data_IF_989933383451
#
_entry.id   IF_989933383451
#
_cell.length_a   1.000
_cell.length_b   1.000
_cell.length_c   1.000
_cell.angle_alpha   90.00
_cell.angle_beta   90.00
_cell.angle_gamma   90.00
#
_symmetry.space_group_name_H-M   'P 1'
#
loop_
_entity.id
_entity.type
_entity.pdbx_description
1 polymer ?
#
# COMPACT_ATOMS: atom_id res chain seq x y z
N UNK A 1 17.88 -13.71 -14.88
CA UNK A 1 18.71 -15.14 -15.04
C UNK A 1 17.96 -16.37 -14.30
N UNK A 2 18.05 -17.44 -14.01
CA UNK A 2 17.71 -18.44 -12.92
C UNK A 2 17.29 -18.00 -12.08
N UNK A 3 18.61 -17.32 -10.94
CA UNK A 3 18.45 -16.95 -9.57
C UNK A 3 17.92 -16.21 -9.61
N UNK A 4 17.84 -15.14 -10.54
CA UNK A 4 16.84 -13.53 -10.31
C UNK A 4 15.22 -14.61 -10.19
N UNK A 5 14.98 -15.36 -11.16
CA UNK A 5 13.34 -15.95 -11.01
C UNK A 5 13.09 -16.37 -9.87
N UNK A 6 14.07 -17.48 -9.72
CA UNK A 6 14.38 -18.14 -8.38
C UNK A 6 13.56 -17.69 -6.83
N UNK A 7 14.18 -16.48 -6.82
CA UNK A 7 14.12 -14.77 -6.01
C UNK A 7 12.59 -14.13 -5.92
N UNK A 8 12.57 -14.34 -7.57
CA UNK A 8 10.91 -13.78 -8.16
C UNK A 8 10.12 -14.29 -7.20
N UNK A 9 9.97 -16.24 -7.36
CA UNK A 9 9.10 -16.86 -7.53
C UNK A 9 8.63 -17.36 -5.87
N UNK A 10 10.20 -17.23 -5.49
CA UNK A 10 10.30 -17.44 -4.00
C UNK A 10 9.69 -16.08 -3.25
N UNK A 11 9.78 -14.55 -3.09
CA UNK A 11 8.48 -13.55 -3.24
C UNK A 11 7.17 -13.76 -3.22
N UNK A 12 7.03 -13.66 -4.30
CA UNK A 12 4.98 -14.76 -4.98
C UNK A 12 4.71 -15.79 -4.07
N UNK A 13 5.67 -16.65 -3.41
CA UNK A 13 5.07 -17.85 -2.46
C UNK A 13 5.12 -17.28 -1.25
N UNK A 14 5.81 -15.49 -0.76
CA UNK A 14 5.99 -15.70 0.36
C UNK A 14 4.76 -14.70 0.82
N UNK A 15 3.95 -13.83 -0.06
CA UNK A 15 2.64 -13.11 -0.63
C UNK A 15 1.51 -14.09 -0.35
N UNK A 16 1.78 -15.19 -0.86
CA UNK A 16 0.85 -16.72 -0.70
C UNK A 16 0.42 -16.94 0.51
N UNK A 17 1.93 -16.74 1.08
CA UNK A 17 2.11 -18.04 2.52
C UNK A 17 1.53 -16.81 3.48
N UNK A 18 1.76 -15.85 3.58
CA UNK A 18 1.26 -14.86 4.45
C UNK A 18 -0.21 -14.29 4.47
N UNK A 19 -1.07 -14.95 3.23
CA UNK A 19 -2.01 -14.70 3.08
C UNK A 19 -2.56 -13.08 2.48
N UNK A 20 -1.52 -12.89 2.46
CA UNK A 20 -2.04 -11.03 1.62
C UNK A 20 -2.57 -10.58 0.87
N UNK A 21 -3.19 -11.55 -0.05
CA UNK A 21 -4.32 -11.28 -1.17
C UNK A 21 -5.81 -11.18 -0.44
N UNK A 22 -5.78 -11.81 0.90
CA UNK A 22 -6.82 -11.91 1.36
C UNK A 22 -7.13 -10.71 2.38
N UNK A 23 -5.88 -10.92 3.16
CA UNK A 23 -5.75 -9.38 4.21
C UNK A 23 -6.12 -8.13 3.49
N UNK A 24 -5.41 -7.75 2.40
CA UNK A 24 -5.62 -6.49 1.46
C UNK A 24 -6.95 -6.46 1.18
N UNK A 25 -7.36 -7.58 0.40
CA UNK A 25 -9.21 -7.64 -0.07
C UNK A 25 -10.25 -7.02 1.77
N UNK A 26 -10.00 -7.50 2.46
CA UNK A 26 -10.19 -7.34 3.89
C UNK A 26 -10.35 -6.36 4.03
N UNK A 27 -8.89 -5.80 4.36
CA UNK A 27 -8.58 -4.16 4.40
C UNK A 27 -9.18 -2.99 3.74
N UNK A 28 -9.13 -3.06 2.68
CA UNK A 28 -10.01 -2.08 1.65
C UNK A 28 -11.69 -2.04 1.98
N UNK A 29 -11.91 -3.72 1.61
CA UNK A 29 -13.71 -3.87 1.92
C UNK A 29 -13.91 -2.98 3.31
N UNK A 30 -13.33 -3.10 4.75
CA UNK A 30 -13.67 -2.33 5.71
C UNK A 30 -13.35 -0.85 5.60
N UNK A 31 -12.27 -0.53 5.02
CA UNK A 31 -11.71 0.83 4.67
C UNK A 31 -13.10 1.70 3.76
N UNK A 32 -13.20 0.95 2.71
CA UNK A 32 -14.54 1.84 1.77
C UNK A 32 -15.64 1.80 2.89
N UNK A 33 -16.28 0.73 3.19
CA UNK A 33 -17.29 0.74 4.22
C UNK A 33 -17.19 2.16 5.27
N UNK A 34 -15.98 1.99 6.04
CA UNK A 34 -15.87 3.25 6.80
C UNK A 34 -16.08 4.56 6.21
N UNK A 35 -15.40 5.09 4.97
CA UNK A 35 -15.23 5.82 3.93
C UNK A 35 -17.19 6.09 3.95
N UNK A 36 -17.64 5.27 3.83
CA UNK A 36 -19.17 5.86 3.05
C UNK A 36 -19.46 6.20 4.09
N UNK A 37 -19.51 5.48 5.27
CA UNK A 37 -20.63 5.42 6.59
C UNK A 37 -20.21 6.72 7.02
N UNK A 38 -19.28 6.94 7.39
CA UNK A 38 -18.61 8.26 7.98
C UNK A 38 -18.64 9.43 7.18
N UNK A 39 -18.31 9.52 6.04
CA UNK A 39 -18.85 10.49 5.04
C UNK A 39 -20.40 10.81 5.25
N UNK A 40 -21.37 9.87 5.56
CA UNK A 40 -22.84 10.52 5.50
C UNK A 40 -23.06 10.46 6.78
N UNK A 41 -22.71 9.65 7.80
CA UNK A 41 -22.76 10.51 9.30
C UNK A 41 -22.19 11.95 9.57
N UNK A 42 -21.35 12.89 8.74
CA UNK A 42 -20.46 13.63 9.00
C UNK A 42 -21.45 14.50 8.60
N UNK A 43 -22.11 14.36 7.05
CA UNK A 43 -22.53 14.98 6.43
C UNK A 43 -24.30 15.14 6.92
N UNK A 44 -24.66 14.85 7.59
CA UNK A 44 -25.92 14.56 8.29
C UNK A 44 -25.78 15.86 9.87
N UNK A 45 -24.79 15.36 10.55
CA UNK A 45 -24.29 16.07 11.61
C UNK A 45 -24.06 17.66 11.36
N UNK A 46 -23.32 17.85 9.95
CA UNK A 46 -23.56 19.01 9.31
C UNK A 46 -24.88 19.72 8.76
N UNK A 47 -25.66 18.83 8.52
CA UNK A 47 -27.39 19.30 7.94
C UNK A 47 -28.10 19.78 9.18
N UNK A 48 -27.64 18.75 10.22
CA UNK A 48 -28.19 18.96 11.77
C UNK A 48 -27.93 20.34 12.26
N UNK A 49 -26.89 20.70 12.30
CA UNK A 49 -25.79 21.60 13.33
C UNK A 49 -26.57 22.86 12.16
N UNK A 50 -26.68 23.50 11.15
CA UNK A 50 -26.97 23.89 10.15
C UNK A 50 -28.13 24.51 10.09
N UNK A 51 -29.01 24.15 11.29
CA UNK A 51 -31.06 24.05 11.02
C UNK A 51 -31.77 24.77 10.11
N UNK A 52 -31.08 23.86 8.83
CA UNK A 52 -31.89 23.68 7.68
C UNK A 52 -31.68 22.71 6.73
N UNK A 53 -32.92 22.53 6.24
CA UNK A 53 -32.56 21.00 5.53
C UNK A 53 -31.97 21.53 3.80
N UNK A 54 -30.85 21.02 4.26
CA UNK A 54 -30.17 21.27 2.78
C UNK A 54 -30.54 20.31 1.67
N UNK A 55 -30.92 21.18 0.52
CA UNK A 55 -31.44 20.57 -0.56
C UNK A 55 -30.40 19.36 -1.27
N UNK A 56 -31.80 18.51 -1.79
CA UNK A 56 -31.03 17.29 -1.95
C UNK A 56 -29.51 17.25 -2.80
N UNK A 57 -29.48 18.61 -4.22
CA UNK A 57 -28.30 18.57 -4.13
C UNK A 57 -26.73 19.07 -3.35
N UNK A 58 -26.74 19.67 -2.19
CA UNK A 58 -26.12 20.67 -1.56
C UNK A 58 -25.83 19.11 -0.68
N UNK A 59 -26.56 18.38 -0.48
CA UNK A 59 -26.43 17.50 0.43
C UNK A 59 -25.45 16.29 -0.35
N UNK A 60 -25.92 16.01 -1.35
CA UNK A 60 -24.83 15.38 -2.05
C UNK A 60 -23.32 15.61 -2.61
N UNK A 61 -23.21 16.96 -2.64
CA UNK A 61 -21.77 17.88 -2.99
C UNK A 61 -21.34 17.48 -1.39
N UNK A 62 -21.50 18.04 -0.41
CA UNK A 62 -21.19 17.39 0.71
C UNK A 62 -20.56 16.26 1.16
N UNK A 63 -21.67 15.26 0.76
CA UNK A 63 -20.95 13.68 0.38
C UNK A 63 -19.80 13.57 -0.58
N UNK A 64 -20.02 13.92 -1.51
CA UNK A 64 -18.82 13.87 -2.44
C UNK A 64 -17.21 14.40 -1.63
N UNK A 65 -17.74 15.61 -1.73
CA UNK A 65 -16.71 16.16 -0.53
C UNK A 65 -15.68 15.18 0.29
N UNK A 66 -16.30 14.64 1.09
CA UNK A 66 -16.22 13.60 2.43
C UNK A 66 -15.93 12.47 1.87
N UNK A 67 -16.02 11.97 0.98
CA UNK A 67 -16.20 10.87 0.32
C UNK A 67 -14.51 10.85 0.09
N UNK A 68 -14.15 11.95 -0.64
CA UNK A 68 -13.12 12.18 -1.72
C UNK A 68 -11.68 12.49 -0.38
N UNK A 69 -12.25 13.39 0.65
CA UNK A 69 -11.51 13.31 1.50
C UNK A 69 -10.86 11.98 2.53
N UNK A 70 -11.98 11.48 3.06
CA UNK A 70 -11.77 10.50 3.75
C UNK A 70 -11.52 9.39 2.51
N UNK A 71 -11.57 9.08 1.78
CA UNK A 71 -11.29 8.01 0.59
C UNK A 71 -9.78 8.34 0.34
N UNK A 72 -8.86 9.49 0.41
CA UNK A 72 -7.66 10.22 0.28
C UNK A 72 -6.93 9.58 1.88
N UNK A 73 -7.39 9.49 2.74
CA UNK A 73 -6.90 9.21 4.16
C UNK A 73 -6.93 7.61 4.48
N UNK A 74 -8.21 6.84 3.53
CA UNK A 74 -7.69 5.53 3.38
C UNK A 74 -7.08 4.70 2.53
N UNK A 75 -6.94 5.79 1.59
CA UNK A 75 -5.87 5.23 0.23
C UNK A 75 -4.18 5.05 0.87
N UNK A 76 -4.23 6.17 1.78
CA UNK A 76 -2.76 6.47 2.30
C UNK A 76 -2.52 5.63 3.21
N UNK A 77 -3.33 4.79 4.16
CA UNK A 77 -4.04 3.44 5.46
C UNK A 77 -3.36 2.40 4.02
N UNK A 78 -4.32 2.50 3.26
CA UNK A 78 -3.84 0.94 2.02
C UNK A 78 -2.12 0.89 1.60
N UNK A 79 -1.66 2.20 1.23
CA UNK A 79 -0.43 2.06 0.95
C UNK A 79 0.09 1.96 1.97
N UNK A 80 0.32 2.42 3.16
CA UNK A 80 1.06 1.96 4.26
C UNK A 80 0.91 0.87 4.29
N UNK A 81 0.51 -0.18 4.45
CA UNK A 81 -0.07 -1.20 4.66
C UNK A 81 0.60 -2.34 3.63
N UNK A 82 0.52 -2.01 2.22
CA UNK A 82 0.70 -2.30 1.24
C UNK A 82 2.53 -2.69 1.72
N UNK A 83 2.74 -1.44 1.65
CA UNK A 83 4.58 -1.11 1.45
C UNK A 83 5.36 -2.14 2.72
N UNK A 84 4.48 -2.13 3.81
CA UNK A 84 5.06 -3.14 4.83
C UNK A 84 5.05 -4.54 4.43
N UNK A 85 4.01 -4.85 3.76
CA UNK A 85 3.66 -6.11 2.95
C UNK A 85 4.82 -6.49 2.36
N UNK A 86 5.13 -5.60 0.94
CA UNK A 86 6.48 -6.00 0.42
C UNK A 86 7.78 -6.46 1.36
N UNK A 87 7.88 -5.85 2.73
CA UNK A 87 9.32 -6.03 3.53
C UNK A 87 9.07 -7.20 3.92
N UNK A 88 7.95 -8.11 4.49
CA UNK A 88 7.81 -9.06 4.85
C UNK A 88 8.08 -10.51 2.69
N UNK A 89 7.35 -10.20 2.33
CA UNK A 89 7.55 -10.45 1.22
C UNK A 89 8.87 -10.76 0.60
N UNK A 90 9.50 -9.85 1.03
CA UNK A 90 11.21 -9.85 0.76
C UNK A 90 11.79 -10.95 1.42
N UNK A 91 11.61 -10.57 3.03
CA UNK A 91 12.23 -11.77 3.63
C UNK A 91 11.85 -12.91 3.51
N UNK A 92 10.94 -12.91 3.01
CA UNK A 92 10.29 -14.22 2.80
C UNK A 92 10.60 -14.70 1.59
N UNK A 93 10.89 -14.35 0.39
CA UNK A 93 11.85 -14.92 -0.69
C UNK A 93 13.17 -14.79 -0.14
N UNK A 94 14.25 -13.87 0.36
CA UNK A 94 15.35 -14.12 0.89
C UNK A 94 15.35 -15.58 1.90
N UNK A 95 14.61 -16.28 2.56
CA UNK A 95 14.38 -17.15 3.51
C UNK A 95 14.63 -18.27 3.06
N UNK A 96 13.67 -18.23 1.36
CA UNK A 96 13.20 -19.07 0.26
C UNK A 96 14.32 -19.73 -0.39
N UNK A 97 15.13 -18.38 -1.31
CA UNK A 97 15.44 -18.48 -2.35
C UNK A 97 16.74 -18.13 -2.19
N UNK A 98 17.44 -17.21 -0.73
CA UNK A 98 18.35 -16.86 -0.59
C UNK A 98 18.57 -15.35 -0.56
N UNK A 99 19.54 -14.69 0.23
CA UNK A 99 19.49 -13.31 0.47
C UNK A 99 19.88 -12.42 -0.79
N UNK A 100 21.29 -13.13 -1.39
CA UNK A 100 22.00 -12.46 -2.28
C UNK A 100 21.57 -12.88 -3.76
N UNK A 101 20.22 -13.43 -3.99
CA UNK A 101 19.92 -13.32 -4.85
C UNK A 101 18.66 -12.57 -5.09
N UNK A 102 17.86 -12.40 -3.95
CA UNK A 102 16.61 -11.63 -3.82
C UNK A 102 17.36 -10.17 -4.01
N UNK A 103 18.45 -10.22 -3.55
CA UNK A 103 18.85 -8.42 -3.64
C UNK A 103 19.45 -7.90 -5.15
N UNK A 104 20.13 -9.52 -5.99
CA UNK A 104 20.64 -9.51 -7.47
C UNK A 104 19.06 -8.92 -7.87
N UNK A 105 17.86 -9.92 -8.00
CA UNK A 105 16.93 -9.50 -8.16
C UNK A 105 16.19 -8.08 -8.02
N UNK A 106 15.71 -7.14 -7.32
CA UNK A 106 15.60 -6.41 -6.92
C UNK A 106 16.52 -5.45 -7.41
N UNK A 107 17.89 -5.13 -7.30
CA UNK A 107 18.72 -4.64 -8.27
C UNK A 107 18.59 -4.86 -9.91
N UNK A 108 18.31 -5.67 -10.11
CA UNK A 108 18.04 -5.94 -11.63
C UNK A 108 16.78 -5.14 -11.81
N UNK A 109 15.65 -5.51 -11.33
CA UNK A 109 14.54 -4.49 -11.18
C UNK A 109 14.63 -3.06 -11.34
N UNK A 110 15.56 -2.56 -10.31
CA UNK A 110 15.34 -1.07 -10.36
C UNK A 110 16.51 -0.60 -12.05
N UNK A 111 17.38 -1.29 -12.21
CA UNK A 111 18.17 -0.87 -13.80
C UNK A 111 16.79 -0.81 -14.64
N UNK A 112 15.90 -1.75 -15.02
CA UNK A 112 14.78 -2.16 -15.40
C UNK A 112 13.27 -0.52 -15.71
N UNK A 113 13.46 -0.58 -14.09
CA UNK A 113 12.41 0.30 -14.10
C UNK A 113 12.83 2.10 -14.13
N UNK A 114 13.30 2.26 -15.35
CA UNK A 114 13.39 3.70 -15.32
C UNK A 114 12.08 4.35 -15.72
N UNK A 115 12.00 4.88 -14.96
CA UNK A 115 10.86 6.54 -14.94
C UNK A 115 9.54 5.95 -14.57
N UNK A 116 8.81 6.50 -13.80
CA UNK A 116 7.19 6.98 -13.87
C UNK A 116 6.26 5.58 -13.12
N UNK A 117 6.89 5.37 -11.68
CA UNK A 117 5.67 4.60 -10.85
C UNK A 117 4.81 5.41 -10.20
N UNK A 118 3.89 6.34 -10.53
CA UNK A 118 2.73 6.88 -9.85
C UNK A 118 1.54 6.01 -10.69
N UNK A 119 0.70 5.73 -9.65
CA UNK A 119 -0.48 5.10 -10.08
C UNK A 119 -1.20 6.28 -11.15
N UNK A 120 -1.76 5.82 -12.29
CA UNK A 120 -2.58 6.24 -12.76
C UNK A 120 -3.43 7.35 -12.49
N UNK A 121 -4.17 6.90 -11.22
CA UNK A 121 -5.07 7.77 -10.38
C UNK A 121 -4.73 9.21 -9.89
N UNK A 122 -3.34 9.02 -9.34
CA UNK A 122 -2.45 9.59 -8.77
C UNK A 122 -2.21 10.93 -10.09
N UNK A 123 -1.40 11.08 -11.29
CA UNK A 123 -1.06 11.46 -12.21
C UNK A 123 -2.57 11.98 -12.88
N UNK A 124 -3.63 11.44 -12.48
CA UNK A 124 -5.27 12.22 -13.84
C UNK A 124 -5.50 13.21 -12.76
N UNK A 125 -5.33 13.47 -11.42
CA UNK A 125 -5.30 14.53 -10.26
C UNK A 125 -4.29 15.99 -10.59
N UNK A 126 -3.45 15.83 -11.48
CA UNK A 126 -2.53 16.82 -12.35
C UNK A 126 -1.19 17.36 -11.08
N UNK A 127 -0.97 16.60 -9.98
CA UNK A 127 -1.04 16.42 -8.38
C UNK A 127 0.89 16.49 -8.58
N UNK A 128 1.00 16.07 -9.87
CA UNK A 128 2.83 15.42 -9.83
C UNK A 128 3.78 16.42 -9.90
N UNK A 129 3.37 18.08 -10.40
CA UNK A 129 4.46 19.16 -9.94
C UNK A 129 4.39 19.51 -9.20
N UNK A 130 3.40 19.50 -7.81
CA UNK A 130 3.30 20.05 -6.68
C UNK A 130 3.46 19.79 -5.42
N UNK A 131 3.51 18.63 -5.48
CA UNK A 131 3.89 17.73 -4.35
C UNK A 131 5.12 17.56 -3.76
N UNK A 132 5.33 17.69 -2.37
CA UNK A 132 6.89 17.36 -1.96
C UNK A 132 7.00 15.89 -1.79
N UNK A 133 8.25 15.67 -1.80
CA UNK A 133 8.63 14.20 -1.57
C UNK A 133 8.33 13.61 -0.76
N UNK A 134 7.99 14.32 0.68
CA UNK A 134 6.87 13.11 1.22
C UNK A 134 5.51 13.12 1.03
N UNK A 135 5.15 13.62 0.45
CA UNK A 135 3.72 13.18 0.02
C UNK A 135 3.44 12.31 -0.90
N UNK A 136 4.70 12.24 -1.89
CA UNK A 136 4.73 11.51 -2.77
C UNK A 136 4.93 9.86 -2.77
N UNK A 137 6.02 9.97 -1.64
CA UNK A 137 6.26 9.20 -1.21
C UNK A 137 5.14 7.75 -0.48
N UNK A 138 3.80 8.96 0.51
CA UNK A 138 3.01 8.35 1.33
C UNK A 138 1.65 7.54 -0.15
N UNK A 139 1.95 7.95 -1.30
CA UNK A 139 0.96 7.75 -2.37
C UNK A 139 1.13 6.15 -3.05
N UNK A 140 2.92 6.41 -3.02
CA UNK A 140 3.68 4.48 -3.50
C UNK A 140 2.51 3.65 -3.23
N UNK A 141 2.43 2.68 -3.92
CA UNK A 141 1.66 1.26 -3.76
C UNK A 141 3.04 0.47 -3.66
N UNK A 142 4.38 0.87 -3.92
CA UNK A 142 5.17 0.27 -3.51
C UNK A 142 6.41 0.83 -3.07
N UNK A 143 7.24 0.17 -1.77
CA UNK A 143 8.02 0.97 -0.97
C UNK A 143 9.72 1.54 -2.41
N UNK A 144 9.79 2.44 -2.32
CA UNK A 144 11.26 2.57 -3.06
C UNK A 144 11.94 1.33 -2.58
N UNK A 145 12.69 1.01 -4.62
CA UNK A 145 13.62 -0.19 -4.73
C UNK A 145 15.00 -0.15 -3.58
N UNK A 146 15.48 0.62 -3.30
CA UNK A 146 16.67 1.18 -3.05
C UNK A 146 16.15 0.83 -1.46
N UNK A 147 15.45 1.09 -0.61
CA UNK A 147 14.58 0.89 0.69
C UNK A 147 14.59 -0.76 0.80
N UNK A 148 14.38 -1.17 0.07
CA UNK A 148 14.27 -2.75 0.49
C UNK A 148 15.18 -3.45 -0.13
N UNK A 149 15.99 -3.22 -0.76
CA UNK A 149 17.08 -3.62 -0.79
C UNK A 149 18.54 -3.40 0.29
N UNK A 150 18.17 -1.91 0.88
CA UNK A 150 18.91 -1.76 2.14
C UNK A 150 18.31 -2.92 3.52
N UNK A 151 16.89 -3.05 3.55
CA UNK A 151 16.20 -3.73 4.36
C UNK A 151 17.02 -5.19 4.19
N UNK A 152 16.77 -5.52 3.31
CA UNK A 152 17.47 -6.69 3.28
C UNK A 152 19.03 -6.77 3.68
N UNK A 153 20.05 -6.11 2.97
CA UNK A 153 21.48 -5.85 3.53
C UNK A 153 21.56 -5.39 4.96
N UNK A 154 20.89 -4.73 5.68
CA UNK A 154 20.82 -4.41 7.04
C UNK A 154 20.54 -6.00 7.83
N UNK A 155 20.12 -6.79 7.13
CA UNK A 155 19.44 -8.08 8.04
C UNK A 155 18.45 -7.63 8.92
N UNK A 156 17.68 -6.31 9.01
CA UNK A 156 16.86 -5.75 9.91
C UNK A 156 15.27 -6.08 9.42
N UNK A 157 15.01 -7.25 9.44
CA UNK A 157 13.85 -7.97 8.88
C UNK A 157 13.49 -8.60 10.15
N UNK A 158 12.25 -8.47 10.78
CA UNK A 158 11.75 -9.48 11.66
C UNK A 158 10.96 -10.39 11.21
N UNK A 159 11.11 -10.79 9.64
CA UNK A 159 10.96 -11.96 9.14
C UNK A 159 11.43 -13.18 9.21
N UNK A 160 12.63 -13.06 9.99
CA UNK A 160 13.01 -14.45 10.96
C UNK A 160 12.33 -14.96 11.87
N UNK A 161 11.77 -13.99 12.69
CA UNK A 161 10.93 -14.31 14.06
C UNK A 161 9.52 -14.61 13.43
N UNK A 162 9.43 -14.17 12.22
CA UNK A 162 7.66 -14.53 11.36
C UNK A 162 7.83 -16.00 11.01
N UNK A 163 8.76 -16.16 10.18
CA UNK A 163 8.79 -17.69 9.47
C UNK A 163 8.70 -18.86 10.88
N UNK A 164 9.83 -18.77 11.59
CA UNK A 164 10.14 -19.86 12.89
C UNK A 164 8.80 -19.92 13.68
N UNK A 165 7.90 -18.87 13.98
CA UNK A 165 6.21 -18.86 14.52
C UNK A 165 5.52 -19.81 13.63
N UNK A 166 5.34 -19.28 12.55
CA UNK A 166 4.43 -19.60 11.33
C UNK A 166 4.59 -21.19 11.31
N UNK A 167 6.09 -21.66 11.24
CA UNK A 167 6.22 -23.23 10.92
C UNK A 167 5.84 -24.23 12.05
N UNK A 168 5.78 -23.98 13.17
CA UNK A 168 5.48 -24.52 14.29
C UNK A 168 4.15 -24.63 14.88
N UNK A 169 3.20 -24.06 14.19
CA UNK A 169 1.54 -24.29 14.81
C UNK A 169 0.85 -24.57 13.75
#
# INVERSE_FOLDING_TARGET
>A
DRDEAEAVLGHEVAHVANGDMVTMALLQGVLNTFVIVLARLVARAISNFMDRDMGGLAYFAVVFVLDMVFGLFASMIAMWFSRHREFRADAGGAALAGREKMIAALKRLSLNQGQNTLPKQVAAFGISGAMGHGLRRLLLSHPPLEERIRALEAGSIDGEAALHQGLLA
#
